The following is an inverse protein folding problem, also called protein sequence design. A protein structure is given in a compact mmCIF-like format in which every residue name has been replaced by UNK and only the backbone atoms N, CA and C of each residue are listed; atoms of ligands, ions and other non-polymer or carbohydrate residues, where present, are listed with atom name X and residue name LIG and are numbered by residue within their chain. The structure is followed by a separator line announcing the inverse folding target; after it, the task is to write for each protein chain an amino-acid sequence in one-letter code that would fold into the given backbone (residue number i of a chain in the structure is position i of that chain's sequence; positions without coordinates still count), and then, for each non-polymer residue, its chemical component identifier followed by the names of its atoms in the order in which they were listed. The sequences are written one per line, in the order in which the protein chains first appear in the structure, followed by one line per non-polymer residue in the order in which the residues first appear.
data_IF_208306363804
#
_entry.id   IF_208306363804
#
_cell.length_a   1.000
_cell.length_b   1.000
_cell.length_c   1.000
_cell.angle_alpha   90.00
_cell.angle_beta   90.00
_cell.angle_gamma   90.00
#
_symmetry.space_group_name_H-M   'P 1'
#
loop_
_entity.id
_entity.type
_entity.pdbx_description
1 polymer ?
#
# COMPACT_ATOMS: atom_id res chain seq x y z
N UNK A 1 -41.89 -31.70 36.66
CA UNK A 1 -41.75 -30.45 35.92
C UNK A 1 -40.42 -30.33 35.65
N UNK A 2 -39.46 -31.31 37.06
CA UNK A 2 -37.60 -30.91 36.75
C UNK A 2 -37.37 -31.83 35.32
N UNK A 3 -38.04 -32.86 35.33
CA UNK A 3 -37.35 -34.29 34.07
C UNK A 3 -37.71 -32.76 33.05
N UNK A 4 -38.94 -32.13 32.36
CA UNK A 4 -39.02 -31.78 31.34
C UNK A 4 -38.03 -30.86 30.90
N UNK A 5 -37.86 -29.92 31.84
CA UNK A 5 -36.72 -28.84 32.40
C UNK A 5 -35.60 -29.51 31.28
N UNK A 6 -35.07 -30.48 32.34
CA UNK A 6 -33.29 -31.04 32.18
C UNK A 6 -33.72 -31.61 30.36
N UNK A 7 -34.44 -31.83 29.97
CA UNK A 7 -34.41 -32.33 28.34
C UNK A 7 -34.51 -31.35 28.02
N UNK A 8 -35.22 -30.02 27.93
CA UNK A 8 -35.13 -28.80 27.49
C UNK A 8 -33.88 -28.22 27.35
N UNK A 9 -33.38 -28.29 28.83
CA UNK A 9 -31.64 -27.73 28.61
C UNK A 9 -30.57 -28.62 27.95
N UNK A 10 -31.01 -29.67 27.98
CA UNK A 10 -29.96 -30.69 26.80
C UNK A 10 -30.52 -30.26 25.02
N UNK A 11 -31.64 -30.11 25.48
CA UNK A 11 -31.48 -29.88 23.72
C UNK A 11 -31.04 -28.21 23.20
N UNK A 12 -31.13 -27.25 24.04
CA UNK A 12 -30.90 -26.04 23.76
C UNK A 12 -29.00 -26.21 24.04
N UNK A 13 -29.04 -26.69 24.65
CA UNK A 13 -27.51 -26.86 25.05
C UNK A 13 -26.77 -27.80 23.90
N UNK A 14 -27.40 -28.61 22.76
CA UNK A 14 -26.87 -29.31 22.00
C UNK A 14 -27.39 -28.49 20.71
N UNK A 15 -28.49 -27.48 20.41
CA UNK A 15 -28.93 -26.66 19.22
C UNK A 15 -27.35 -24.84 19.28
N UNK A 16 -27.51 -24.62 20.47
CA UNK A 16 -25.74 -24.13 20.91
C UNK A 16 -25.05 -24.64 20.83
N UNK A 17 -24.36 -26.04 20.52
CA UNK A 17 -23.18 -26.12 20.32
C UNK A 17 -23.69 -26.86 18.72
N UNK A 18 -24.47 -26.83 18.19
CA UNK A 18 -24.61 -27.14 16.69
C UNK A 18 -24.74 -25.66 15.91
N UNK A 19 -25.23 -24.90 16.53
CA UNK A 19 -25.07 -22.72 15.94
C UNK A 19 -22.90 -22.75 16.28
N UNK A 20 -22.47 -23.11 16.94
CA UNK A 20 -21.27 -22.95 17.37
C UNK A 20 -20.33 -23.57 16.13
N UNK A 21 -20.57 -24.84 16.13
CA UNK A 21 -19.87 -25.39 14.84
C UNK A 21 -19.94 -25.01 13.79
N UNK A 22 -21.62 -24.87 13.38
CA UNK A 22 -21.68 -24.09 12.00
C UNK A 22 -20.62 -22.33 12.02
N UNK A 23 -21.07 -21.66 13.04
CA UNK A 23 -19.99 -20.59 13.08
C UNK A 23 -18.55 -20.49 12.82
N UNK A 24 -17.95 -21.95 13.39
CA UNK A 24 -16.47 -22.20 13.06
C UNK A 24 -16.31 -22.78 11.85
N UNK A 25 -17.19 -23.51 10.96
CA UNK A 25 -17.23 -24.06 10.13
C UNK A 25 -16.90 -22.94 8.87
N UNK A 26 -18.05 -22.28 8.69
CA UNK A 26 -18.21 -20.87 8.15
C UNK A 26 -17.17 -19.92 8.38
N UNK A 27 -16.68 -19.48 9.76
CA UNK A 27 -15.57 -18.77 10.27
C UNK A 27 -14.46 -19.40 8.74
N UNK A 28 -14.05 -20.68 8.90
CA UNK A 28 -13.00 -21.19 8.26
C UNK A 28 -13.07 -20.92 6.68
N UNK A 29 -14.29 -21.83 6.38
CA UNK A 29 -14.66 -21.41 4.94
C UNK A 29 -14.50 -20.28 3.93
N UNK A 30 -15.66 -18.83 4.37
CA UNK A 30 -15.64 -17.67 4.33
C UNK A 30 -13.81 -16.60 4.57
N UNK A 31 -13.51 -17.37 5.47
CA UNK A 31 -12.50 -16.94 5.83
C UNK A 31 -10.67 -16.57 5.22
N UNK A 32 -10.97 -18.38 4.80
CA UNK A 32 -9.75 -19.29 3.31
C UNK A 32 -10.03 -18.86 2.66
N UNK A 33 -11.31 -18.46 2.10
CA UNK A 33 -12.35 -17.89 0.76
C UNK A 33 -11.07 -16.57 0.12
N UNK A 34 -11.65 -15.46 1.08
CA UNK A 34 -11.04 -14.31 0.98
C UNK A 34 -9.73 -14.12 1.30
N UNK A 35 -8.87 -14.77 1.99
CA UNK A 35 -7.27 -14.81 2.54
C UNK A 35 -7.09 -15.03 1.15
N UNK A 36 -7.46 -16.30 0.58
CA UNK A 36 -6.81 -16.80 -0.80
C UNK A 36 -6.85 -15.77 -1.71
N UNK A 37 -8.32 -15.10 -1.86
CA UNK A 37 -8.89 -14.06 -2.97
C UNK A 37 -7.73 -12.98 -2.69
N UNK A 38 -7.97 -12.56 -1.31
CA UNK A 38 -7.14 -10.95 -1.16
C UNK A 38 -5.38 -11.22 -0.79
N UNK A 39 -5.00 -11.70 -0.42
CA UNK A 39 -3.74 -11.22 0.20
C UNK A 39 -2.83 -12.61 0.03
N UNK A 40 -3.38 -13.85 -0.78
CA UNK A 40 -2.30 -14.54 -1.31
C UNK A 40 -2.12 -14.49 -2.51
N UNK A 41 -0.34 -14.75 -2.94
CA UNK A 41 0.55 -14.18 -3.78
C UNK A 41 -0.48 -14.97 -5.13
N UNK A 42 -0.92 -16.19 -5.62
CA UNK A 42 -1.76 -16.63 -6.54
C UNK A 42 -2.94 -16.28 -6.35
N UNK A 43 -3.56 -15.53 -5.74
CA UNK A 43 -5.00 -15.36 -5.57
C UNK A 43 -5.63 -13.81 -7.18
N UNK A 44 -6.93 -13.83 -6.72
CA UNK A 44 -7.30 -12.84 -7.96
C UNK A 44 -7.60 -11.64 -7.43
N UNK A 45 -7.03 -11.51 -6.72
CA UNK A 45 -7.68 -9.97 -5.95
C UNK A 45 -7.23 -8.89 -6.50
N UNK A 46 -6.54 -9.07 -7.86
CA UNK A 46 -6.06 -8.00 -8.28
C UNK A 46 -7.01 -7.54 -9.73
N UNK A 47 -7.68 -8.42 -10.36
CA UNK A 47 -8.38 -7.80 -11.04
C UNK A 47 -10.25 -7.38 -10.66
N UNK A 48 -10.15 -6.31 -11.06
CA UNK A 48 -11.52 -5.02 -9.94
C UNK A 48 -12.36 -5.44 -11.24
N UNK A 49 -13.70 -5.78 -10.92
CA UNK A 49 -14.83 -5.21 -11.31
C UNK A 49 -15.87 -4.93 -10.27
N UNK A 50 -16.17 -3.57 -10.43
CA UNK A 50 -17.03 -2.92 -9.79
C UNK A 50 -18.31 -3.01 -9.94
N UNK A 51 -19.12 -3.72 -8.67
CA UNK A 51 -20.48 -4.32 -9.12
C UNK A 51 -21.57 -3.04 -8.85
N UNK A 52 -20.89 -2.63 -7.73
CA UNK A 52 -21.96 -1.13 -7.23
C UNK A 52 -21.45 0.32 -7.02
N UNK A 53 -21.26 0.35 -8.32
CA UNK A 53 -21.15 1.69 -8.34
C UNK A 53 -21.47 2.87 -7.24
N UNK A 54 -22.46 2.85 -7.28
CA UNK A 54 -23.34 3.61 -5.74
C UNK A 54 -22.63 3.50 -4.49
N UNK A 55 -21.73 2.93 -4.58
CA UNK A 55 -21.45 2.42 -3.13
C UNK A 55 -19.81 3.27 -2.70
N UNK A 56 -19.14 3.71 -4.07
CA UNK A 56 -18.53 4.35 -3.90
C UNK A 56 -18.42 5.56 -4.94
N UNK A 57 -18.46 6.82 -4.39
CA UNK A 57 -18.51 7.94 -5.38
C UNK A 57 -17.42 7.49 -6.74
N UNK A 58 -18.07 6.87 -7.66
CA UNK A 58 -17.85 6.60 -9.22
C UNK A 58 -17.44 8.14 -9.71
N UNK A 59 -16.64 9.06 -9.38
CA UNK A 59 -16.02 10.87 -10.12
C UNK A 59 -16.58 9.62 -11.53
N UNK A 60 -17.18 10.36 -12.02
CA UNK A 60 -17.13 10.28 -13.94
C UNK A 60 -15.94 11.25 -14.39
N UNK A 61 -14.68 10.79 -13.91
CA UNK A 61 -13.35 11.29 -14.61
C UNK A 61 -14.16 11.98 -16.05
N UNK A 62 -13.73 13.09 -16.78
CA UNK A 62 -14.31 13.35 -17.55
C UNK A 62 -13.34 13.18 -18.77
N UNK A 63 -13.91 12.95 -20.00
CA UNK A 63 -13.45 11.99 -20.96
C UNK A 63 -12.10 12.62 -21.15
N UNK A 64 -12.27 13.92 -21.27
CA UNK A 64 -11.19 14.80 -22.00
C UNK A 64 -9.89 14.38 -20.32
N UNK A 65 -10.11 14.14 -19.26
CA UNK A 65 -9.19 13.49 -18.08
C UNK A 65 -8.81 12.52 -18.50
N UNK A 66 -9.25 11.42 -19.04
CA UNK A 66 -8.52 10.06 -19.31
C UNK A 66 -7.77 10.35 -20.34
N UNK A 67 -8.31 10.63 -21.24
CA UNK A 67 -7.08 10.50 -22.84
C UNK A 67 -5.70 11.40 -22.10
N UNK A 68 -5.74 12.99 -21.34
CA UNK A 68 -4.71 13.24 -20.61
C UNK A 68 -3.94 12.00 -20.27
N UNK A 69 -4.75 11.35 -19.10
CA UNK A 69 -3.90 10.49 -18.64
C UNK A 69 -3.55 9.60 -19.54
N UNK A 70 -4.08 8.54 -20.14
CA UNK A 70 -3.80 7.93 -21.15
C UNK A 70 -2.62 8.22 -21.86
N UNK A 71 -2.56 9.59 -22.10
CA UNK A 71 -1.33 9.80 -23.43
C UNK A 71 0.15 9.74 -22.59
N UNK A 72 -0.34 11.10 -21.54
CA UNK A 72 0.78 11.12 -20.16
C UNK A 72 1.46 9.79 -20.23
N UNK A 73 1.08 8.74 -19.91
CA UNK A 73 0.97 7.56 -19.29
C UNK A 73 1.89 6.88 -20.14
N UNK A 74 1.64 6.56 -21.77
CA UNK A 74 1.85 5.96 -22.38
C UNK A 74 3.38 6.92 -23.00
N UNK A 75 3.87 7.95 -22.67
CA UNK A 75 4.81 8.77 -22.67
C UNK A 75 5.36 8.50 -21.76
N UNK A 76 5.48 8.84 -20.67
CA UNK A 76 6.01 8.44 -19.10
C UNK A 76 6.56 7.25 -19.30
N UNK A 77 5.85 6.00 -19.92
CA UNK A 77 6.50 4.63 -19.37
C UNK A 77 7.40 4.55 -20.46
N UNK A 78 7.17 4.75 -22.20
CA UNK A 78 8.37 5.24 -22.74
C UNK A 78 9.62 5.89 -22.55
N UNK A 79 9.60 7.17 -21.69
CA UNK A 79 10.72 7.39 -21.41
C UNK A 79 11.26 7.01 -20.36
N UNK A 80 10.53 6.37 -19.33
CA UNK A 80 11.42 5.34 -18.07
C UNK A 80 11.82 3.97 -18.41
N UNK A 81 11.30 3.65 -19.86
CA UNK A 81 12.22 2.37 -19.87
C UNK A 81 13.27 2.56 -20.94
N UNK A 82 13.32 4.08 -21.85
CA UNK A 82 14.69 4.29 -22.20
C UNK A 82 15.77 4.36 -21.30
N UNK A 83 15.30 5.54 -20.27
CA UNK A 83 16.09 5.99 -18.98
C UNK A 83 16.63 4.78 -17.93
N UNK A 84 15.94 3.77 -18.10
CA UNK A 84 16.21 2.13 -17.22
C UNK A 84 17.22 1.36 -17.74
N UNK A 85 16.61 1.26 -19.39
CA UNK A 85 18.01 1.22 -19.96
C UNK A 85 19.17 1.44 -20.16
N UNK A 86 19.16 2.89 -19.69
CA UNK A 86 20.51 3.72 -19.93
C UNK A 86 21.08 3.72 -18.79
N UNK A 87 20.70 4.00 -17.80
CA UNK A 87 21.10 3.98 -16.60
C UNK A 87 22.26 3.07 -15.55
N UNK A 88 22.80 3.11 -15.16
CA UNK A 88 23.79 2.38 -14.50
C UNK A 88 22.51 1.64 -13.18
N UNK A 89 22.68 0.06 -13.56
CA UNK A 89 21.50 -0.86 -12.91
C UNK A 89 22.36 -1.90 -12.08
N UNK A 90 21.75 -1.93 -10.57
CA UNK A 90 22.57 -2.77 -10.03
C UNK A 90 21.44 -3.95 -9.83
N UNK A 91 21.09 -5.21 -9.51
CA UNK A 91 20.22 -6.09 -8.38
C UNK A 91 20.87 -6.37 -7.28
N UNK A 92 19.69 -6.37 -5.87
CA UNK A 92 19.80 -6.35 -4.96
C UNK A 92 19.15 -7.35 -4.17
N UNK A 93 19.81 -7.50 -3.08
CA UNK A 93 18.68 -8.50 -1.88
C UNK A 93 18.77 -8.14 -1.08
N UNK A 94 17.78 -8.38 -0.19
CA UNK A 94 17.90 -8.38 1.35
C UNK A 94 17.08 -10.07 2.33
N UNK A 95 17.38 -10.11 2.99
CA UNK A 95 16.76 -10.62 3.72
C UNK A 95 15.96 -10.43 4.86
N UNK A 96 14.32 -10.21 4.69
CA UNK A 96 13.67 -9.59 5.74
C UNK A 96 13.57 -10.80 7.36
N UNK A 97 12.91 -9.90 8.06
CA UNK A 97 12.90 -10.51 9.30
C UNK A 97 12.57 -11.87 9.80
N UNK A 98 11.53 -12.48 8.27
CA UNK A 98 11.13 -13.73 8.59
C UNK A 98 11.68 -14.19 7.42
N UNK A 99 12.71 -14.28 7.04
CA UNK A 99 13.73 -15.19 6.38
C UNK A 99 13.73 -15.22 4.83
N UNK A 100 12.45 -14.30 4.56
CA UNK A 100 12.31 -14.38 2.45
C UNK A 100 13.43 -13.74 2.22
N UNK A 101 13.43 -13.63 0.45
CA UNK A 101 14.49 -13.30 -0.08
C UNK A 101 13.68 -12.06 -0.55
N UNK A 102 14.03 -10.67 -0.30
CA UNK A 102 13.33 -9.80 -1.38
C UNK A 102 14.24 -9.34 -2.17
N UNK A 103 13.93 -8.68 -3.43
CA UNK A 103 15.06 -8.33 -4.74
C UNK A 103 14.59 -6.94 -5.30
N UNK A 104 15.12 -6.18 -5.02
CA UNK A 104 15.17 -4.52 -5.81
C UNK A 104 16.43 -4.50 -7.30
N UNK A 105 15.99 -3.65 -7.92
CA UNK A 105 17.13 -2.69 -8.38
C UNK A 105 17.03 -1.65 -7.85
N UNK A 106 18.72 -1.00 -7.78
CA UNK A 106 19.27 -0.06 -7.50
C UNK A 106 19.88 0.69 -9.07
N UNK A 107 19.33 2.45 -9.29
CA UNK A 107 19.29 2.70 -10.42
C UNK A 107 20.40 3.96 -9.75
N UNK A 108 21.33 3.76 -10.08
CA UNK A 108 22.75 4.62 -10.08
C UNK A 108 22.78 5.83 -10.58
N UNK A 109 22.79 7.60 -10.09
CA UNK A 109 22.68 8.39 -10.87
C UNK A 109 24.44 9.17 -10.75
N UNK A 110 24.87 8.46 -9.33
CA UNK A 110 25.91 9.85 -9.39
C UNK A 110 26.74 8.34 -7.74
N UNK A 111 27.61 7.62 -7.66
CA UNK A 111 28.29 7.07 -7.04
C UNK A 111 28.34 7.90 -5.91
N UNK A 112 28.69 9.18 -6.14
CA UNK A 112 29.35 9.95 -5.08
C UNK A 112 27.81 10.94 -4.12
N UNK A 113 26.96 10.52 -4.62
CA UNK A 113 25.97 11.08 -4.46
C UNK A 113 25.06 10.60 -2.51
N UNK A 114 24.72 11.46 -2.03
CA UNK A 114 24.55 11.04 -0.92
C UNK A 114 23.08 10.93 -0.86
N UNK A 115 21.94 11.39 -2.32
CA UNK A 115 20.46 11.10 -1.78
C UNK A 115 20.50 9.95 -2.92
N UNK A 116 19.35 9.70 -1.82
CA UNK A 116 18.60 8.33 -2.66
C UNK A 116 17.25 8.37 -2.47
N UNK A 117 16.74 7.91 -3.44
CA UNK A 117 15.28 7.43 -2.90
C UNK A 117 15.00 5.63 -2.98
N UNK A 118 13.83 5.49 -2.37
CA UNK A 118 13.71 4.43 -2.25
C UNK A 118 11.51 4.13 -2.38
N UNK A 119 11.90 3.77 -3.77
CA UNK A 119 9.99 4.18 -4.64
C UNK A 119 9.22 2.63 -4.33
N UNK A 120 8.07 2.42 -3.68
CA UNK A 120 7.41 1.52 -3.41
C UNK A 120 6.15 1.10 -4.83
N UNK A 121 5.72 0.09 -4.73
CA UNK A 121 5.02 0.21 -5.72
C UNK A 121 3.42 -0.53 -5.20
N UNK A 122 2.35 -0.80 -5.68
CA UNK A 122 0.94 -0.70 -4.97
C UNK A 122 0.63 -1.98 -5.15
N UNK A 123 -0.83 -2.44 -4.43
CA UNK A 123 -0.91 -4.78 -4.44
C UNK A 123 -1.09 -4.90 -5.93
N UNK A 124 -0.60 -5.85 -5.86
CA UNK A 124 -0.25 -6.82 -7.09
C UNK A 124 0.20 -6.32 -8.06
N UNK A 125 1.01 -4.96 -8.21
CA UNK A 125 1.95 -4.50 -8.81
C UNK A 125 3.10 -4.89 -9.29
N UNK A 126 4.30 -4.25 -10.20
CA UNK A 126 5.58 -4.87 -10.20
C UNK A 126 6.60 -3.17 -10.10
N UNK A 127 7.90 -3.39 -9.96
CA UNK A 127 8.61 -2.30 -9.85
C UNK A 127 8.10 -1.24 -11.31
N UNK A 128 8.20 -2.07 -12.53
CA UNK A 128 8.11 -1.56 -13.84
C UNK A 128 6.75 -0.41 -13.52
N UNK A 129 5.65 -0.36 -12.55
CA UNK A 129 4.94 0.48 -12.55
C UNK A 129 4.92 1.39 -11.46
N UNK A 130 6.29 1.98 -11.50
CA UNK A 130 6.26 2.79 -10.49
C UNK A 130 8.00 3.58 -10.98
N UNK A 131 8.86 3.09 -12.52
CA UNK A 131 9.63 2.92 -12.82
C UNK A 131 9.87 4.80 -13.34
N UNK A 132 8.97 5.39 -13.53
CA UNK A 132 8.64 6.68 -14.31
C UNK A 132 8.87 7.61 -12.89
N UNK A 133 8.62 7.13 -11.55
CA UNK A 133 8.65 8.04 -10.51
C UNK A 133 10.20 8.38 -10.26
N UNK A 134 10.87 6.87 -10.54
CA UNK A 134 12.21 6.87 -10.01
C UNK A 134 13.08 7.50 -11.32
N UNK A 135 12.31 7.25 -12.29
CA UNK A 135 13.39 8.12 -13.42
C UNK A 135 13.35 9.94 -13.00
N UNK A 136 12.41 10.45 -12.50
CA UNK A 136 11.85 11.62 -12.05
C UNK A 136 13.10 12.30 -10.88
N UNK A 137 13.40 11.71 -10.02
CA UNK A 137 13.98 11.39 -9.02
C UNK A 137 15.57 11.51 -9.42
N UNK A 138 15.75 10.38 -10.16
CA UNK A 138 17.39 10.22 -10.63
C UNK A 138 17.39 11.65 -11.73
N UNK A 139 16.62 12.43 -12.23
CA UNK A 139 16.85 13.87 -13.05
C UNK A 139 17.17 14.92 -11.84
N UNK A 140 16.79 14.67 -10.76
CA UNK A 140 16.92 15.58 -9.20
C UNK A 140 18.19 15.24 -8.98
N UNK A 141 18.69 14.10 -9.45
CA UNK A 141 20.21 13.62 -8.72
C UNK A 141 20.40 12.64 -7.55
N UNK A 142 18.81 11.80 -7.53
CA UNK A 142 19.25 11.01 -6.69
C UNK A 142 19.46 9.74 -7.38
N UNK A 143 20.03 8.49 -6.29
CA UNK A 143 19.94 7.38 -6.54
C UNK A 143 18.85 6.71 -6.14
N UNK A 144 18.73 5.48 -6.64
CA UNK A 144 17.10 4.91 -6.98
C UNK A 144 17.00 3.57 -6.60
N UNK A 145 16.13 3.26 -5.42
CA UNK A 145 16.11 1.65 -5.12
C UNK A 145 14.67 1.42 -5.27
N UNK A 146 14.30 0.65 -6.28
CA UNK A 146 12.68 0.06 -6.47
C UNK A 146 13.22 -1.42 -6.40
N UNK A 147 12.58 -1.69 -4.98
CA UNK A 147 12.34 -3.31 -4.87
C UNK A 147 10.93 -3.64 -5.17
N UNK A 148 11.35 -4.85 -5.21
CA UNK A 148 10.09 -5.49 -5.58
C UNK A 148 9.49 -5.93 -4.26
N UNK A 149 8.26 -5.59 -3.93
CA UNK A 149 7.50 -6.29 -2.23
C UNK A 149 7.40 -7.58 -2.28
N UNK A 150 7.32 -7.69 -0.95
CA UNK A 150 6.95 -9.14 -0.60
C UNK A 150 5.73 -9.68 -1.07
N UNK A 151 5.83 -11.31 -1.65
CA UNK A 151 4.96 -11.76 -2.20
C UNK A 151 4.59 -11.21 -3.89
N UNK A 152 5.48 -10.49 -4.09
CA UNK A 152 5.21 -9.50 -5.65
C UNK A 152 5.98 -10.17 -6.80
N UNK A 153 6.12 -9.52 -7.84
CA UNK A 153 7.31 -9.69 -8.72
C UNK A 153 8.30 -10.98 -8.33
N UNK A 154 9.64 -10.60 -8.29
CA UNK A 154 10.47 -11.39 -8.41
C UNK A 154 11.05 -11.74 -6.45
N UNK A 155 10.22 -11.05 -5.59
CA UNK A 155 10.29 -10.89 -4.31
C UNK A 155 10.05 -12.61 -3.84
N UNK A 156 10.43 -13.16 -2.88
CA UNK A 156 9.45 -14.35 -2.14
C UNK A 156 8.86 -13.72 -1.54
N UNK A 157 7.64 -14.75 -0.75
CA UNK A 157 6.66 -14.51 -0.10
C UNK A 157 5.66 -15.23 -0.42
N UNK A 158 4.40 -15.91 0.23
CA UNK A 158 3.20 -16.25 0.25
C UNK A 158 1.85 -15.25 0.17
N UNK A 159 2.06 -14.37 1.30
CA UNK A 159 1.06 -13.25 1.28
C UNK A 159 1.71 -12.07 1.43
N UNK A 160 0.62 -11.17 0.58
CA UNK A 160 0.98 -10.09 0.29
C UNK A 160 0.70 -8.63 1.88
N UNK A 161 1.77 -8.46 1.99
CA UNK A 161 1.65 -7.70 3.28
C UNK A 161 0.89 -6.64 3.47
N UNK A 162 0.07 -5.81 2.38
CA UNK A 162 -0.64 -5.07 2.79
C UNK A 162 -0.13 -3.63 3.02
N UNK A 163 1.20 -3.47 3.25
CA UNK A 163 1.71 -2.27 3.99
C UNK A 163 2.32 -2.82 5.76
N UNK A 164 1.77 -3.56 6.10
CA UNK A 164 2.01 -3.70 7.62
C UNK A 164 3.08 -4.84 7.73
N UNK A 165 3.03 -6.28 6.69
CA UNK A 165 4.67 -6.35 6.66
C UNK A 165 5.61 -5.99 6.05
N UNK A 166 5.24 -5.05 5.15
CA UNK A 166 6.52 -4.14 4.07
C UNK A 166 6.91 -3.47 4.93
N UNK A 167 6.43 -2.59 6.02
CA UNK A 167 6.58 -1.77 6.79
C UNK A 167 8.34 -2.42 7.40
N UNK A 168 8.16 -3.52 7.84
CA UNK A 168 9.53 -4.38 8.31
C UNK A 168 10.17 -4.56 6.95
N UNK A 169 9.90 -5.34 5.98
CA UNK A 169 10.84 -5.50 4.34
C UNK A 169 11.47 -3.88 4.68
N UNK A 170 10.63 -2.63 4.16
CA UNK A 170 11.34 -1.39 4.08
C UNK A 170 12.59 -0.93 5.12
N UNK A 171 12.69 -1.21 5.93
CA UNK A 171 13.51 -1.00 6.93
C UNK A 171 14.78 -2.01 7.04
N UNK A 172 14.54 -3.19 6.08
CA UNK A 172 15.88 -3.59 5.38
C UNK A 172 16.39 -2.89 4.47
N UNK A 173 15.74 -2.60 3.55
CA UNK A 173 16.14 -1.23 2.46
C UNK A 173 16.83 -0.56 2.65
N UNK A 174 16.23 -0.05 3.63
CA UNK A 174 16.95 1.59 4.44
C UNK A 174 18.23 1.35 4.81
N UNK A 175 18.50 -0.13 5.47
CA UNK A 175 19.62 -0.34 6.15
C UNK A 175 20.37 -0.90 4.85
N UNK A 176 20.34 -1.43 3.93
CA UNK A 176 21.12 -1.55 2.65
C UNK A 176 21.51 -0.39 2.64
N UNK A 177 20.72 0.39 2.42
CA UNK A 177 21.10 1.98 2.06
C UNK A 177 22.38 2.81 2.75
N UNK A 178 22.02 2.84 3.77
CA UNK A 178 23.02 3.07 5.01
C UNK A 178 23.59 2.01 5.08
N UNK A 179 24.37 1.39 4.71
CA UNK A 179 25.28 0.51 4.86
C UNK A 179 26.24 0.40 4.11
N UNK A 180 25.79 0.96 2.48
CA UNK A 180 26.27 1.43 1.67
C UNK A 180 26.98 2.99 1.84
N UNK A 181 26.30 3.72 2.19
CA UNK A 181 26.98 5.15 2.30
C UNK A 181 25.62 5.91 3.85
N UNK A 182 26.75 5.98 4.71
CA UNK A 182 26.35 5.93 6.15
C UNK A 182 25.47 7.21 6.31
N UNK A 183 26.17 7.97 5.12
CA UNK A 183 25.58 9.61 5.03
C UNK A 183 24.44 9.64 3.68
N UNK A 184 23.71 9.20 3.42
CA UNK A 184 22.90 8.84 2.99
C UNK A 184 21.48 9.37 3.29
N UNK A 185 20.89 10.25 2.42
CA UNK A 185 19.63 11.09 2.76
C UNK A 185 18.50 10.37 1.59
N UNK A 186 17.69 9.80 1.91
CA UNK A 186 16.90 9.16 1.96
C UNK A 186 15.30 9.20 2.32
N UNK A 187 15.09 9.47 0.82
CA UNK A 187 13.46 9.90 -0.01
C UNK A 187 12.28 8.49 0.34
N UNK A 188 11.59 8.48 0.75
CA UNK A 188 10.09 7.60 0.86
C UNK A 188 9.25 7.64 0.09
N UNK A 189 9.31 7.24 -1.37
CA UNK A 189 8.05 7.41 -1.87
C UNK A 189 7.21 6.00 -2.48
N UNK A 190 5.71 6.35 -2.06
CA UNK A 190 4.85 4.78 -1.91
C UNK A 190 3.95 5.55 -2.87
N UNK A 191 3.35 4.47 -3.72
CA UNK A 191 1.81 4.41 -4.66
C UNK A 191 1.02 3.57 -3.76
N UNK A 192 -0.21 4.01 -3.65
CA UNK A 192 -1.09 2.94 -3.17
C UNK A 192 -1.16 2.05 -2.26
N UNK A 193 -0.74 0.73 -1.88
CA UNK A 193 0.00 -0.11 -0.60
C UNK A 193 0.94 0.38 -0.68
N UNK A 194 2.09 0.61 -1.24
CA UNK A 194 3.30 1.43 -1.20
C UNK A 194 3.05 3.00 -0.69
N UNK A 195 2.09 3.16 -0.52
CA UNK A 195 1.98 4.78 0.22
C UNK A 195 1.43 4.26 1.54
N UNK A 196 0.50 3.35 1.84
CA UNK A 196 0.51 2.51 2.80
C UNK A 196 1.62 2.08 4.06
N UNK A 197 2.09 1.29 2.96
CA UNK A 197 3.70 0.93 3.77
C UNK A 197 4.92 2.23 4.38
N UNK A 198 4.68 2.99 3.82
CA UNK A 198 5.44 4.35 4.15
C UNK A 198 4.86 5.20 5.48
N UNK A 199 3.79 5.08 5.16
CA UNK A 199 2.60 5.37 6.20
C UNK A 199 2.76 4.92 7.70
N UNK A 200 2.72 3.52 7.36
CA UNK A 200 2.72 2.17 8.44
C UNK A 200 4.12 2.51 9.04
N UNK A 201 5.37 2.61 8.31
CA UNK A 201 6.76 2.74 8.80
C UNK A 201 6.88 4.30 9.36
N UNK A 202 5.98 4.83 9.18
CA UNK A 202 6.00 6.21 9.67
C UNK A 202 6.15 6.61 11.18
N UNK A 203 5.44 5.92 11.84
CA UNK A 203 5.22 5.80 12.88
C UNK A 203 6.34 5.01 13.89
N UNK A 204 7.54 3.92 13.22
CA UNK A 204 8.82 3.76 14.13
C UNK A 204 9.21 4.25 13.76
N UNK A 205 10.72 3.99 15.08
CA UNK A 205 11.77 4.61 14.83
C UNK A 205 12.53 4.60 13.74
N UNK A 206 12.42 5.33 12.63
CA UNK A 206 12.99 5.58 11.22
C UNK A 206 14.81 6.10 11.98
N UNK A 207 15.70 5.80 10.64
CA UNK A 207 16.73 6.34 11.18
C UNK A 207 16.60 7.89 10.73
N UNK A 208 17.61 8.70 11.19
CA UNK A 208 17.76 10.19 10.72
C UNK A 208 18.04 10.51 9.46
N UNK A 209 18.76 9.07 8.78
CA UNK A 209 18.93 9.16 7.43
C UNK A 209 18.10 9.38 6.44
N UNK A 210 16.75 9.18 7.06
CA UNK A 210 15.05 9.37 5.88
C UNK A 210 14.66 10.93 6.69
N UNK A 211 14.76 11.49 5.08
CA UNK A 211 14.57 12.70 5.48
C UNK A 211 12.89 13.44 5.46
N UNK A 212 12.29 12.36 4.48
CA UNK A 212 11.28 12.96 4.04
C UNK A 212 10.39 11.55 3.44
N UNK A 213 8.78 11.61 3.36
CA UNK A 213 7.75 10.78 2.73
C UNK A 213 6.89 11.11 2.22
N UNK A 214 6.73 10.63 1.06
CA UNK A 214 5.73 10.71 -0.39
C UNK A 214 4.83 9.68 -0.16
N UNK A 215 3.48 9.76 -0.23
CA UNK A 215 2.63 8.64 0.23
C UNK A 215 1.52 9.37 -1.01
N UNK A 216 1.46 9.05 -2.16
CA UNK A 216 0.67 8.93 -3.00
C UNK A 216 -0.94 7.30 -3.30
N UNK A 217 -1.98 8.21 -3.03
CA UNK A 217 -3.09 7.40 -3.24
C UNK A 217 -3.15 6.16 -1.77
N UNK A 218 -2.65 6.71 -0.80
CA UNK A 218 -2.39 5.60 0.51
C UNK A 218 -3.93 5.87 1.47
N UNK A 219 -3.86 4.17 1.80
CA UNK A 219 -5.44 4.51 2.91
C UNK A 219 -5.11 3.99 4.02
N UNK A 220 -6.30 4.61 4.55
CA UNK A 220 -6.48 4.58 6.81
C UNK A 220 -5.78 3.11 7.31
N UNK A 221 -6.40 2.38 6.28
CA UNK A 221 -6.13 0.52 7.12
C UNK A 221 -6.24 -0.11 6.25
N UNK A 222 -5.81 -1.17 6.51
CA UNK A 222 -5.99 -2.75 6.10
C UNK A 222 -7.57 -3.29 6.22
N UNK A 223 -7.94 -2.70 7.25
CA UNK A 223 -9.28 -2.67 7.59
C UNK A 223 -10.65 -2.32 6.78
N UNK A 224 -10.06 -0.63 6.28
CA UNK A 224 -11.08 0.15 5.64
C UNK A 224 -10.78 -0.47 4.33
N UNK A 225 -9.79 -0.08 3.64
CA UNK A 225 -9.78 -0.47 2.42
C UNK A 225 -10.37 -2.20 1.89
N UNK A 226 -10.15 -3.22 3.17
CA UNK A 226 -10.72 -4.48 2.58
C UNK A 226 -12.36 -3.93 2.74
N UNK A 227 -12.57 -3.57 4.12
CA UNK A 227 -14.66 -3.15 4.09
C UNK A 227 -14.84 -2.48 2.55
N UNK A 228 -14.01 -1.46 2.49
CA UNK A 228 -14.27 -0.41 0.86
C UNK A 228 -14.77 -1.56 -0.25
N UNK A 229 -13.84 -2.55 -0.22
CA UNK A 229 -13.68 -2.95 -1.26
C UNK A 229 -14.76 -4.43 -1.22
N UNK A 230 -14.76 -4.91 -0.66
CA UNK A 230 -15.86 -5.85 -0.02
C UNK A 230 -17.50 -5.38 -0.18
N UNK A 231 -17.79 -4.08 0.10
CA UNK A 231 -18.46 -3.78 -0.66
C UNK A 231 -18.82 -3.30 -1.88
N UNK A 232 -17.66 -2.53 -2.81
CA UNK A 232 -17.51 -2.50 -3.94
C UNK A 232 -17.69 -3.47 -4.42
N UNK A 233 -16.92 -4.92 -4.35
CA UNK A 233 -16.79 -5.84 -5.44
C UNK A 233 -18.18 -6.81 -5.36
N UNK A 234 -18.37 -7.44 -4.40
CA UNK A 234 -19.67 -8.42 -3.76
C UNK A 234 -20.67 -7.88 -3.14
N UNK A 235 -20.49 -6.59 -2.75
CA UNK A 235 -21.95 -5.85 -1.51
C UNK A 235 -22.26 -6.38 -0.75
N UNK A 236 -20.76 -6.97 0.07
CA UNK A 236 -20.81 -7.90 0.89
C UNK A 236 -20.62 -6.12 2.53
N UNK A 237 -21.41 -6.84 3.80
CA UNK A 237 -20.87 -5.65 4.97
C UNK A 237 -20.31 -6.42 5.76
N UNK A 238 -19.47 -5.58 6.13
CA UNK A 238 -17.86 -5.44 6.94
C UNK A 238 -18.14 -7.03 7.98
N UNK A 239 -19.86 -6.80 8.56
CA UNK A 239 -19.48 -8.12 9.59
C UNK A 239 -20.64 -9.25 8.90
N UNK A 240 -20.86 -10.34 9.31
CA UNK A 240 -19.02 -11.08 9.97
C UNK A 240 -18.52 -11.05 9.15
N UNK A 241 -18.54 -10.74 7.78
CA UNK A 241 -17.39 -11.18 6.58
C UNK A 241 -16.14 -11.02 6.99
N UNK A 242 -15.48 -9.86 7.50
CA UNK A 242 -13.93 -9.01 7.44
C UNK A 242 -13.21 -9.80 8.83
N UNK A 243 -14.57 -9.81 9.79
CA UNK A 243 -13.81 -10.70 10.97
C UNK A 243 -13.35 -12.38 10.31
N UNK A 244 -14.57 -13.08 10.01
CA UNK A 244 -13.84 -14.21 9.67
C UNK A 244 -13.21 -14.25 8.87
N UNK A 245 -12.66 -13.21 7.63
CA UNK A 245 -11.57 -12.95 7.07
C UNK A 245 -10.17 -13.18 8.19
N UNK A 246 -9.89 -11.47 8.90
CA UNK A 246 -9.30 -11.55 10.15
C UNK A 246 -8.86 -12.37 11.03
N UNK A 247 -9.91 -13.51 11.50
CA UNK A 247 -9.12 -14.39 12.14
C UNK A 247 -8.78 -15.45 11.32
N UNK A 248 -8.36 -16.00 10.40
CA UNK A 248 -8.12 -16.50 9.41
C UNK A 248 -6.66 -16.09 8.80
N UNK A 249 -6.58 -14.46 8.71
CA UNK A 249 -5.39 -13.83 7.96
C UNK A 249 -4.61 -14.12 9.36
N UNK A 250 -5.24 -13.88 10.56
CA UNK A 250 -4.07 -13.79 11.47
C UNK A 250 -3.55 -14.98 11.87
N UNK A 251 -3.98 -16.51 11.51
CA UNK A 251 -3.45 -17.17 11.72
C UNK A 251 -2.74 -17.88 10.59
N UNK A 252 -2.72 -17.34 9.12
CA UNK A 252 -2.07 -18.08 8.23
C UNK A 252 -0.98 -17.47 7.63
N UNK A 253 -1.23 -15.79 7.53
CA UNK A 253 -0.62 -14.95 6.98
C UNK A 253 0.26 -13.93 8.25
N UNK A 254 -0.20 -14.30 9.61
CA UNK A 254 0.56 -13.78 10.53
C UNK A 254 1.07 -12.46 11.16
N UNK A 255 -0.33 -11.39 10.89
CA UNK A 255 -0.60 -10.50 11.24
C UNK A 255 -2.09 -10.37 11.01
N UNK A 256 -2.35 -8.78 11.79
CA UNK A 256 -3.46 -8.29 12.44
C UNK A 256 -4.36 -7.49 11.52
N UNK A 257 -4.94 -7.77 10.96
CA UNK A 257 -5.45 -7.01 9.87
C UNK A 257 -5.87 -5.46 10.31
N UNK A 258 -6.53 -5.60 11.80
CA UNK A 258 -7.29 -4.07 12.44
C UNK A 258 -6.16 -3.43 13.13
N UNK A 259 -4.65 -3.99 13.61
CA UNK A 259 -3.49 -3.26 14.22
C UNK A 259 -2.78 -2.54 12.87
N UNK A 260 -3.23 -3.31 11.41
CA UNK A 260 -2.64 -2.49 10.11
C UNK A 260 -3.13 -1.41 10.15
N UNK A 261 -2.88 0.05 10.68
CA UNK A 261 -3.37 0.75 10.40
C UNK A 261 -2.56 2.14 9.77
N UNK A 262 -2.17 2.84 8.84
CA UNK A 262 -1.52 3.73 8.70
C UNK A 262 -2.12 5.06 9.39
N UNK A 263 -3.35 5.34 9.68
CA UNK A 263 -4.17 6.40 10.70
C UNK A 263 -3.35 6.69 12.20
N UNK A 264 -3.31 5.23 12.32
CA UNK A 264 -2.82 5.31 13.69
C UNK A 264 -1.32 5.46 13.65
N UNK A 265 -0.05 5.10 12.55
CA UNK A 265 0.75 5.04 13.00
C UNK A 265 1.88 6.75 12.42
N UNK A 266 0.72 7.19 11.51
CA UNK A 266 0.87 9.20 11.11
C UNK A 266 0.87 9.58 12.36
N UNK A 267 -0.29 9.45 13.58
CA UNK A 267 0.00 9.95 14.43
C UNK A 267 1.75 10.46 15.12
N UNK A 268 2.38 9.30 15.01
CA UNK A 268 3.53 9.31 16.08
C UNK A 268 4.72 9.52 14.95
N UNK A 269 4.65 9.79 13.53
CA UNK A 269 5.64 10.27 12.72
C UNK A 269 6.23 11.41 12.99
N UNK A 270 7.54 11.14 13.16
CA UNK A 270 8.46 12.73 12.88
C UNK A 270 9.11 13.34 12.12
N UNK A 271 8.95 12.20 11.17
CA UNK A 271 9.77 12.39 9.95
C UNK A 271 8.36 13.20 8.51
N UNK A 272 8.99 14.40 7.75
CA UNK A 272 7.65 15.31 7.16
C UNK A 272 7.24 14.36 5.84
N UNK A 273 5.96 14.80 5.55
CA UNK A 273 5.35 13.98 4.77
C UNK A 273 4.19 14.71 3.98
N UNK A 274 4.58 14.29 2.48
CA UNK A 274 3.70 14.90 1.83
C UNK A 274 2.61 13.99 0.92
N UNK A 275 1.02 14.02 1.70
CA UNK A 275 -0.05 13.66 0.51
C UNK A 275 -0.30 14.14 -0.57
N UNK A 276 -0.24 12.50 -1.38
CA UNK A 276 -0.94 13.35 -2.55
C UNK A 276 -2.10 12.13 -3.11
N UNK A 277 -3.10 12.74 -3.94
CA UNK A 277 -4.39 12.07 -3.95
C UNK A 277 -5.37 12.62 -5.11
N UNK A 278 -5.89 11.80 -6.22
CA UNK A 278 -6.49 12.21 -7.07
C UNK A 278 -8.07 12.06 -6.16
N UNK A 279 -9.05 13.28 -6.29
CA UNK A 279 -10.31 13.31 -6.33
C UNK A 279 -11.24 12.72 -6.68
N UNK A 280 -11.06 12.00 -7.88
CA UNK A 280 -11.76 11.20 -8.62
C UNK A 280 -11.59 9.46 -8.30
N UNK A 281 -10.52 9.02 -7.40
CA UNK A 281 -10.07 8.16 -6.73
C UNK A 281 -10.94 7.10 -6.10
N UNK A 282 -12.19 6.22 -7.14
CA UNK A 282 -12.67 5.09 -6.68
C UNK A 282 -12.16 3.71 -6.07
N UNK A 283 -10.70 3.88 -6.09
CA UNK A 283 -10.26 2.48 -5.12
C UNK A 283 -9.65 2.84 -3.74
N UNK A 284 -9.11 3.85 -3.52
CA UNK A 284 -8.70 4.42 -2.36
C UNK A 284 -9.66 5.72 -2.25
N UNK A 285 -10.88 5.66 -1.60
CA UNK A 285 -11.29 7.04 -1.39
C UNK A 285 -10.97 8.44 -1.01
N UNK A 286 -10.53 9.58 -1.71
CA UNK A 286 -10.33 10.73 -1.08
C UNK A 286 -10.31 11.02 0.08
N UNK A 287 -11.31 10.81 0.69
CA UNK A 287 -11.36 10.95 2.26
C UNK A 287 -10.49 10.41 3.15
N UNK A 288 -10.04 9.22 2.70
CA UNK A 288 -9.20 8.35 3.59
C UNK A 288 -7.42 9.26 3.50
N UNK A 289 -6.93 10.35 2.56
CA UNK A 289 -6.33 11.09 2.57
C UNK A 289 -6.64 12.09 3.21
N UNK A 290 -7.89 12.67 3.59
CA UNK A 290 -7.97 13.65 4.52
C UNK A 290 -7.75 13.47 5.97
N UNK A 291 -8.22 12.21 6.22
CA UNK A 291 -7.88 11.60 7.51
C UNK A 291 -6.31 11.43 7.72
N UNK A 292 -5.91 10.93 7.06
CA UNK A 292 -4.49 10.50 7.51
C UNK A 292 -3.46 11.77 7.49
N UNK A 293 -4.44 12.81 6.79
CA UNK A 293 -3.43 14.08 7.04
C UNK A 293 -3.69 15.51 7.83
N UNK A 294 -5.27 14.58 8.62
CA UNK A 294 -5.29 15.23 9.75
C UNK A 294 -4.72 15.01 10.81
N UNK A 295 -4.65 13.53 10.79
CA UNK A 295 -4.20 12.72 11.80
C UNK A 295 -2.67 12.51 12.15
N UNK A 296 -1.97 12.90 11.30
CA UNK A 296 -0.63 13.49 11.37
C UNK A 296 0.16 14.23 11.83
N UNK A 297 1.19 14.07 12.78
CA UNK A 297 1.53 14.99 13.88
C UNK A 297 3.52 15.34 13.07
N UNK A 298 3.65 15.71 12.38
CA UNK A 298 4.52 15.80 11.64
C UNK A 298 4.67 16.78 10.67
N UNK A 299 5.69 17.36 10.39
CA UNK A 299 5.29 18.72 9.32
C UNK A 299 5.18 18.01 8.03
N UNK A 300 3.98 18.93 7.22
CA UNK A 300 2.96 17.86 6.35
C UNK A 300 2.61 19.08 5.27
N UNK A 301 2.33 18.33 4.54
CA UNK A 301 1.74 19.11 3.47
C UNK A 301 0.88 17.91 2.49
N UNK A 302 0.42 18.90 1.62
CA UNK A 302 -0.66 17.83 1.13
C UNK A 302 -1.33 18.87 -0.77
N UNK A 303 -1.54 17.51 -1.40
CA UNK A 303 -1.83 17.71 -2.53
C UNK A 303 -2.72 16.98 -3.60
N UNK A 304 -4.29 17.50 -3.88
CA UNK A 304 -5.23 16.71 -4.20
C UNK A 304 -5.29 17.35 -5.73
N UNK A 305 -5.32 16.38 -6.65
CA UNK A 305 -5.52 16.60 -8.31
C UNK A 305 -6.79 16.46 -8.34
N UNK A 306 -7.26 17.29 -9.36
CA UNK A 306 -8.88 17.04 -9.63
C UNK A 306 -9.24 16.37 -11.05
N UNK A 307 -9.86 15.32 -10.84
CA UNK A 307 -9.96 14.17 -11.90
C UNK A 307 -8.72 13.43 -12.38
N UNK A 308 -8.34 12.94 -11.21
CA UNK A 308 -7.22 11.84 -11.56
C UNK A 308 -8.22 11.04 -10.65
N UNK A 309 -7.98 9.46 -11.04
CA UNK A 309 -8.26 8.21 -10.77
C UNK A 309 -6.79 7.88 -9.38
N UNK A 310 -7.27 6.44 -9.45
CA UNK A 310 -6.27 5.42 -8.04
C UNK A 310 -5.02 5.98 -9.06
N UNK A 311 -3.80 6.35 -8.32
CA UNK A 311 -2.39 6.44 -8.52
C UNK A 311 -2.07 7.56 -9.78
N UNK A 312 -3.56 8.28 -10.69
CA UNK A 312 -3.29 8.81 -11.98
C UNK A 312 -2.78 10.45 -11.87
N UNK A 313 -2.52 10.72 -10.49
CA UNK A 313 -1.79 12.31 -10.49
C UNK A 313 -0.91 12.66 -10.80
N UNK A 314 -0.13 11.61 -11.27
CA UNK A 314 1.44 12.17 -11.63
C UNK A 314 1.07 12.08 -13.87
N UNK A 315 0.03 11.56 -13.66
CA UNK A 315 -0.12 11.48 -15.11
C UNK A 315 -1.39 12.56 -15.43
N UNK A 316 -1.97 12.20 -14.66
CA UNK A 316 -3.21 13.76 -14.88
C UNK A 316 -2.67 15.32 -15.05
N UNK A 317 -1.47 15.57 -14.23
CA UNK A 317 -0.87 16.90 -13.98
C UNK A 317 0.74 16.53 -13.72
N UNK A 318 1.30 15.71 -14.80
CA UNK A 318 2.97 15.75 -14.28
C UNK A 318 3.67 16.72 -13.38
N UNK A 319 3.65 18.21 -14.48
CA UNK A 319 4.39 19.24 -13.89
C UNK A 319 3.59 19.71 -12.76
N UNK A 320 3.01 19.76 -11.62
CA UNK A 320 2.19 19.90 -10.71
C UNK A 320 2.46 18.95 -9.76
N UNK A 321 2.32 17.49 -10.10
CA UNK A 321 2.98 16.50 -9.12
C UNK A 321 4.12 16.60 -8.70
N UNK A 322 5.33 16.85 -9.62
CA UNK A 322 7.07 16.31 -9.46
C UNK A 322 6.95 17.76 -8.97
N UNK A 323 6.28 18.71 -9.65
CA UNK A 323 7.47 19.79 -8.68
C UNK A 323 6.56 20.51 -7.08
N UNK A 324 5.48 19.50 -7.22
CA UNK A 324 5.19 20.33 -5.88
C UNK A 324 5.93 19.19 -4.81
N UNK A 325 6.01 17.66 -5.11
CA UNK A 325 7.31 16.89 -4.42
C UNK A 325 8.47 17.67 -4.23
N UNK A 326 9.34 18.28 -5.28
CA UNK A 326 10.36 18.35 -5.18
C UNK A 326 10.56 20.10 -4.76
N UNK A 327 9.75 20.51 -4.69
CA UNK A 327 9.65 21.89 -3.55
C UNK A 327 9.42 21.38 -2.27
N UNK A 328 8.51 20.52 -1.78
CA UNK A 328 8.45 20.22 -0.48
C UNK A 328 9.83 19.63 -0.24
N UNK A 329 10.59 18.81 -0.51
CA UNK A 329 12.11 18.04 -0.57
C UNK A 329 12.86 19.40 -0.18
N UNK A 330 12.65 20.25 -0.86
CA UNK A 330 13.60 21.40 -1.18
C UNK A 330 13.41 21.90 0.09
N UNK A 331 12.32 22.51 0.62
CA UNK A 331 12.21 22.69 1.76
C UNK A 331 12.32 22.17 3.31
N UNK A 332 12.79 21.11 3.66
CA UNK A 332 12.99 20.17 4.90
C UNK A 332 14.12 20.32 5.05
#
# INVERSE_FOLDING_TARGET
MEEKNKILLKRLLIAVLIIVIISIVATIGIGNYFVNYAILRTGNGGDREVKNADSIAVANIDNEAEKIIEENKKNEKQLANEWSETIENKKVEVKAKDGITLRGTQYIKDESSNKWAIILHGYRSTPNSIISIGMHFSKEGYNVLIPSMRACSESDGEYIGMGWLDKEDLQCWINLIIKQNENAEIILHGSSMGAATVLMASGEDLPTNVKAIVADSGYTSVWDIFASEAKARFNLPTFPILNMFEIVANVRANYDIKEASALEQVKNSKTPILFIHGDADDFVPEYMCEELYEAANCKKDKLIIHDAGHTDSKYKEPETYYNKIFEFLGNI
#
